data_IF_986892482846
#
_entry.id   IF_986892482846
#
_cell.length_a   1.000
_cell.length_b   1.000
_cell.length_c   1.000
_cell.angle_alpha   90.00
_cell.angle_beta   90.00
_cell.angle_gamma   90.00
#
_symmetry.space_group_name_H-M   'P 1'
#
loop_
_entity.id
_entity.type
_entity.pdbx_description
1 polymer ?
#
# COMPACT_ATOMS: atom_id res chain seq x y z
N UNK A 1 -6.18 23.28 -35.77
CA UNK A 1 -5.24 22.10 -35.13
C UNK A 1 -5.66 20.98 -34.37
N UNK A 2 -5.21 19.80 -34.77
CA UNK A 2 -5.80 18.66 -33.83
C UNK A 2 -4.49 18.76 -33.23
N UNK A 3 -4.68 18.90 -31.79
CA UNK A 3 -3.43 18.60 -30.69
C UNK A 3 -2.92 16.86 -30.85
N UNK A 4 -1.63 17.11 -31.42
CA UNK A 4 -1.40 15.52 -31.50
C UNK A 4 -1.27 15.31 -29.86
N UNK A 5 -1.90 14.01 -29.22
CA UNK A 5 -2.13 13.26 -28.19
C UNK A 5 -0.61 12.97 -28.26
N UNK A 6 0.46 13.77 -27.20
CA UNK A 6 2.05 12.95 -26.38
C UNK A 6 1.50 11.51 -26.12
N UNK A 7 1.69 10.86 -26.97
CA UNK A 7 2.23 9.25 -26.53
C UNK A 7 3.24 9.65 -25.00
N UNK A 8 2.72 9.41 -24.19
CA UNK A 8 3.21 9.30 -22.94
C UNK A 8 3.71 7.70 -22.57
N UNK A 9 5.09 7.54 -22.58
CA UNK A 9 6.44 6.33 -22.67
C UNK A 9 5.74 6.32 -21.37
N UNK A 10 5.24 5.36 -20.81
CA UNK A 10 5.57 4.95 -19.36
C UNK A 10 5.90 4.12 -18.84
N UNK A 11 6.83 5.40 -18.00
CA UNK A 11 8.42 5.14 -17.20
C UNK A 11 8.16 5.64 -15.82
N UNK A 12 9.02 4.58 -15.45
CA UNK A 12 9.30 4.80 -13.63
C UNK A 12 10.47 4.73 -13.41
N UNK A 13 10.98 5.36 -12.41
CA UNK A 13 12.54 5.41 -11.38
C UNK A 13 12.10 4.31 -10.89
N UNK A 14 13.62 2.88 -10.79
CA UNK A 14 13.29 2.10 -9.48
C UNK A 14 14.91 1.88 -9.16
N UNK A 15 14.93 2.14 -7.84
CA UNK A 15 16.72 1.84 -7.48
C UNK A 15 17.40 2.78 -8.24
N UNK A 16 17.41 4.13 -9.19
CA UNK A 16 17.67 4.76 -10.14
C UNK A 16 18.03 4.71 -11.30
N UNK A 17 17.26 3.41 -11.60
CA UNK A 17 16.92 3.17 -13.30
C UNK A 17 16.08 3.96 -13.45
N UNK A 18 15.48 3.92 -14.80
CA UNK A 18 14.38 4.47 -16.00
C UNK A 18 13.87 3.13 -16.51
N UNK A 19 12.95 2.81 -16.12
CA UNK A 19 12.25 1.88 -16.60
C UNK A 19 10.98 1.96 -17.34
N UNK A 20 10.76 1.13 -18.66
CA UNK A 20 10.29 1.23 -19.54
C UNK A 20 8.88 0.42 -19.49
N UNK A 21 8.12 0.99 -19.41
CA UNK A 21 6.25 -0.27 -18.79
C UNK A 21 5.43 -0.43 -19.94
N UNK A 22 5.93 -0.08 -21.09
CA UNK A 22 5.09 -0.12 -22.33
C UNK A 22 4.67 -1.47 -23.01
N UNK A 23 5.12 -2.66 -22.45
CA UNK A 23 5.18 -3.76 -22.44
C UNK A 23 4.63 -4.85 -21.52
N UNK A 24 4.74 -3.82 -20.16
CA UNK A 24 4.34 -4.61 -19.00
C UNK A 24 3.04 -4.14 -18.42
N UNK A 25 2.62 -2.99 -19.03
CA UNK A 25 1.15 -2.15 -18.21
C UNK A 25 -0.38 -2.88 -17.86
N UNK A 26 -0.36 -3.75 -18.89
CA UNK A 26 -1.50 -4.75 -19.16
C UNK A 26 -1.24 -6.14 -18.64
N UNK A 27 0.20 -6.18 -18.09
CA UNK A 27 0.41 -8.20 -17.44
C UNK A 27 1.03 -7.75 -16.40
N UNK A 28 0.61 -6.25 -15.56
CA UNK A 28 1.10 -6.31 -13.78
C UNK A 28 -0.23 -6.99 -13.32
N UNK A 29 0.60 -8.08 -12.19
CA UNK A 29 -0.84 -8.87 -11.43
C UNK A 29 -1.43 -7.88 -10.66
N UNK A 30 -0.74 -6.64 -10.01
CA UNK A 30 -1.73 -5.81 -9.37
C UNK A 30 -2.51 -4.85 -10.28
N UNK A 31 -2.51 -4.74 -11.34
CA UNK A 31 -3.33 -4.02 -12.50
C UNK A 31 -2.74 -2.98 -12.73
N UNK A 32 -3.23 -2.50 -13.51
CA UNK A 32 -2.09 -1.61 -14.75
C UNK A 32 -2.74 0.09 -13.81
N UNK A 33 -3.61 0.26 -12.97
CA UNK A 33 -4.39 1.29 -12.49
C UNK A 33 -2.91 1.74 -11.29
N UNK A 34 -2.49 1.11 -10.70
CA UNK A 34 -1.19 1.53 -9.80
C UNK A 34 0.00 1.81 -10.45
N UNK A 35 0.29 1.11 -11.58
CA UNK A 35 1.10 1.36 -12.37
C UNK A 35 0.84 2.72 -12.86
N UNK A 36 -0.19 3.41 -13.98
CA UNK A 36 -0.52 4.79 -14.24
C UNK A 36 -0.47 5.72 -13.29
N UNK A 37 -0.78 5.61 -11.82
CA UNK A 37 -0.50 6.50 -11.20
C UNK A 37 0.82 7.16 -10.73
N UNK A 38 1.73 5.81 -10.77
CA UNK A 38 3.04 5.76 -10.68
C UNK A 38 4.16 6.50 -11.87
N UNK A 39 3.25 6.80 -13.02
CA UNK A 39 4.37 6.90 -13.87
C UNK A 39 4.61 8.59 -13.78
N UNK A 40 6.43 8.74 -13.98
CA UNK A 40 7.20 9.61 -13.80
C UNK A 40 7.73 9.70 -12.64
N UNK A 41 7.30 8.74 -11.37
CA UNK A 41 7.71 8.58 -9.87
C UNK A 41 8.63 8.17 -10.04
N UNK A 42 9.63 8.31 -8.65
CA UNK A 42 10.45 6.92 -8.18
C UNK A 42 9.78 6.40 -7.35
N UNK A 43 9.14 5.07 -7.80
CA UNK A 43 8.55 3.60 -7.07
C UNK A 43 9.72 2.52 -6.22
N UNK A 44 10.62 2.88 -5.89
CA UNK A 44 11.72 2.12 -4.91
C UNK A 44 11.08 1.59 -4.09
N UNK A 45 10.47 3.11 -3.21
CA UNK A 45 10.10 2.27 -1.87
C UNK A 45 8.48 1.75 -2.07
N UNK A 46 7.85 2.13 -2.80
CA UNK A 46 6.53 1.33 -3.17
C UNK A 46 6.71 0.01 -3.33
N UNK A 47 7.20 -0.40 -4.58
CA UNK A 47 8.13 -1.74 -4.98
C UNK A 47 8.45 -2.59 -4.12
N UNK A 48 9.98 -2.21 -3.18
CA UNK A 48 10.07 -2.94 -2.37
C UNK A 48 9.54 -3.44 -1.53
N UNK A 49 8.35 -2.78 -0.31
CA UNK A 49 6.75 -2.82 0.43
C UNK A 49 6.47 -4.24 -0.14
N UNK A 50 6.45 -4.81 -1.07
CA UNK A 50 5.52 -5.38 -1.76
C UNK A 50 5.86 -6.81 -1.95
N UNK A 51 6.35 -7.71 -0.93
CA UNK A 51 7.19 -9.19 -0.68
C UNK A 51 7.12 -9.56 -1.78
N UNK A 52 6.25 -10.09 -2.56
CA UNK A 52 6.18 -10.76 -4.28
C UNK A 52 7.05 -9.99 -4.99
N UNK A 53 7.32 -8.67 -4.98
CA UNK A 53 8.16 -8.29 -6.26
C UNK A 53 9.80 -8.91 -5.78
N UNK A 54 9.93 -9.01 -4.81
CA UNK A 54 11.35 -10.08 -4.44
C UNK A 54 11.96 -11.77 -4.54
N UNK A 55 10.65 -11.90 -5.60
CA UNK A 55 10.83 -12.85 -6.56
C UNK A 55 11.95 -13.04 -7.42
N UNK A 56 12.71 -13.57 -7.96
CA UNK A 56 13.65 -13.88 -8.70
C UNK A 56 13.70 -13.61 -10.45
N UNK A 57 12.02 -14.18 -10.33
CA UNK A 57 11.77 -13.66 -12.08
C UNK A 57 11.02 -12.20 -11.94
N UNK A 58 10.66 -11.67 -11.05
CA UNK A 58 10.17 -10.53 -10.98
C UNK A 58 11.63 -9.63 -11.47
N UNK A 59 12.77 -9.74 -10.15
CA UNK A 59 13.88 -9.07 -10.80
C UNK A 59 14.66 -9.08 -11.91
N UNK A 60 14.84 -10.18 -12.93
CA UNK A 60 15.07 -10.39 -13.88
C UNK A 60 14.12 -9.67 -15.39
N UNK A 61 12.94 -9.69 -14.88
CA UNK A 61 12.37 -8.82 -15.87
C UNK A 61 12.14 -7.22 -15.85
N UNK A 62 12.80 -6.54 -14.65
CA UNK A 62 13.13 -5.13 -14.45
C UNK A 62 14.44 -5.10 -15.01
N UNK A 63 15.42 -5.70 -15.40
CA UNK A 63 16.69 -5.98 -16.15
C UNK A 63 16.33 -5.43 -18.04
N UNK A 64 14.90 -6.24 -18.14
CA UNK A 64 14.94 -6.39 -19.24
C UNK A 64 14.26 -4.67 -19.74
N UNK A 65 13.62 -4.14 -18.69
CA UNK A 65 12.86 -2.57 -18.88
C UNK A 65 13.65 -1.82 -18.73
N UNK A 66 14.63 -1.80 -18.10
CA UNK A 66 15.76 -1.00 -17.95
C UNK A 66 16.34 0.18 -19.43
N UNK A 67 15.99 1.32 -19.21
CA UNK A 67 16.35 2.17 -20.41
C UNK A 67 17.37 3.04 -20.15
N UNK A 68 17.39 3.32 -19.12
CA UNK A 68 18.50 4.42 -18.48
C UNK A 68 18.82 4.33 -17.31
N UNK A 69 19.88 4.92 -16.78
CA UNK A 69 20.01 5.23 -15.16
C UNK A 69 19.90 7.31 -15.22
N UNK A 70 19.20 6.99 -13.77
CA UNK A 70 19.17 8.43 -13.12
C UNK A 70 20.55 8.63 -12.74
N UNK A 71 20.71 9.86 -13.28
CA UNK A 71 22.19 10.75 -13.00
C UNK A 71 22.59 10.61 -11.71
N UNK A 72 23.76 10.85 -10.79
CA UNK A 72 23.39 10.72 -9.26
C UNK A 72 23.06 12.52 -8.99
N UNK A 73 21.99 12.62 -9.42
CA UNK A 73 21.61 14.19 -8.82
C UNK A 73 21.75 13.59 -6.90
N UNK A 74 22.14 14.47 -5.77
CA UNK A 74 22.38 14.33 -4.65
C UNK A 74 20.71 14.58 -4.31
N UNK A 75 19.29 14.23 -4.86
CA UNK A 75 18.37 13.71 -3.57
C UNK A 75 19.02 13.67 -2.55
N UNK A 76 18.30 14.46 -1.27
CA UNK A 76 18.55 14.32 0.08
C UNK A 76 18.28 12.79 0.00
N UNK A 77 18.80 11.87 1.12
CA UNK A 77 18.15 10.78 1.43
C UNK A 77 17.18 11.24 2.32
N UNK A 78 15.67 10.69 1.95
CA UNK A 78 14.59 10.98 2.75
C UNK A 78 14.96 10.57 4.23
N UNK A 79 14.86 11.40 4.56
CA UNK A 79 14.81 12.05 6.63
C UNK A 79 13.77 11.04 7.09
N UNK A 80 14.78 9.62 7.74
CA UNK A 80 13.81 8.73 8.10
C UNK A 80 13.01 9.40 9.73
N UNK A 81 12.28 10.11 9.41
CA UNK A 81 11.28 10.82 10.43
C UNK A 81 9.71 10.70 10.07
N UNK A 82 8.94 11.31 11.04
CA UNK A 82 7.49 10.90 11.48
C UNK A 82 6.75 11.41 9.63
N UNK A 83 7.32 12.40 9.38
CA UNK A 83 6.77 12.57 8.16
C UNK A 83 6.46 11.74 7.15
N UNK A 84 7.87 10.82 6.56
CA UNK A 84 7.65 9.92 5.89
C UNK A 84 6.79 8.89 6.10
N UNK A 85 6.31 8.54 7.47
CA UNK A 85 5.34 7.68 8.31
C UNK A 85 3.71 8.12 7.24
N UNK A 86 3.34 9.68 7.13
CA UNK A 86 2.46 10.40 6.81
C UNK A 86 2.31 10.30 5.34
N UNK A 87 3.53 10.58 4.76
CA UNK A 87 3.52 9.95 3.10
C UNK A 87 3.47 9.08 2.97
N UNK A 88 3.76 7.79 4.10
CA UNK A 88 3.69 6.36 3.39
C UNK A 88 2.46 6.06 3.38
N UNK A 89 1.55 6.49 4.71
CA UNK A 89 -0.06 6.27 4.62
C UNK A 89 -0.89 7.05 3.11
N UNK A 90 -0.45 8.20 3.01
CA UNK A 90 -1.07 8.94 1.88
C UNK A 90 -1.00 8.06 0.42
N UNK A 91 0.33 7.74 0.20
CA UNK A 91 0.56 6.59 -0.84
C UNK A 91 0.08 5.40 -0.93
N UNK A 92 -0.76 4.52 0.59
CA UNK A 92 -1.76 3.93 0.44
C UNK A 92 -2.59 3.91 -0.26
N UNK A 93 -3.53 5.24 0.76
CA UNK A 93 -4.79 5.69 0.19
C UNK A 93 -4.62 5.99 -1.30
N UNK A 94 -4.05 6.31 -1.80
CA UNK A 94 -4.24 6.44 -3.15
C UNK A 94 -4.08 5.35 -4.10
N UNK A 95 -3.77 4.30 -3.37
CA UNK A 95 -3.24 2.81 -4.00
C UNK A 95 -4.29 2.26 -3.94
N UNK A 96 -5.78 2.29 -3.23
CA UNK A 96 -6.62 1.98 -2.96
C UNK A 96 -7.82 3.16 -3.83
N UNK A 97 -7.74 4.40 -3.89
CA UNK A 97 -8.50 4.87 -4.53
C UNK A 97 -8.19 4.73 -6.16
N UNK A 98 -6.87 4.41 -6.78
CA UNK A 98 -6.32 4.06 -8.69
C UNK A 98 -7.53 2.65 -8.22
N UNK A 99 -7.10 1.74 -7.03
CA UNK A 99 -7.82 0.51 -7.15
C UNK A 99 -9.49 0.43 -7.81
N UNK A 100 -9.57 1.44 -6.77
CA UNK A 100 -11.57 1.67 -6.83
C UNK A 100 -12.13 1.78 -8.41
N UNK A 101 -12.47 1.16 -9.06
CA UNK A 101 -12.88 0.85 -10.79
C UNK A 101 -14.71 1.01 -10.17
N UNK A 102 -15.76 1.73 -10.24
CA UNK A 102 -16.70 1.13 -10.35
C UNK A 102 -17.64 0.99 -11.27
N UNK A 103 -16.69 0.41 -12.91
CA UNK A 103 -17.16 0.44 -13.83
C UNK A 103 -16.60 -0.98 -14.45
N UNK A 104 -15.94 -1.49 -13.35
CA UNK A 104 -15.00 -2.61 -13.13
C UNK A 104 -16.25 -3.95 -13.03
N UNK A 105 -15.81 -4.99 -13.68
CA UNK A 105 -16.84 -6.34 -13.45
C UNK A 105 -16.61 -6.81 -11.73
N UNK A 106 -17.89 -6.58 -11.11
CA UNK A 106 -17.67 -7.36 -9.21
C UNK A 106 -16.64 -8.45 -9.34
N UNK A 107 -16.65 -9.52 -9.86
CA UNK A 107 -15.99 -10.36 -10.24
C UNK A 107 -14.48 -9.94 -10.01
N UNK A 108 -14.01 -9.45 -11.14
CA UNK A 108 -12.78 -8.88 -11.43
C UNK A 108 -12.16 -8.06 -10.45
N UNK A 109 -13.33 -7.11 -9.87
CA UNK A 109 -12.79 -6.12 -9.08
C UNK A 109 -12.40 -6.44 -7.95
N UNK A 110 -13.66 -7.99 -6.86
CA UNK A 110 -12.71 -8.59 -5.88
C UNK A 110 -11.30 -9.15 -5.92
N UNK A 111 -11.42 -9.59 -7.03
CA UNK A 111 -9.85 -10.27 -7.13
C UNK A 111 -8.69 -8.98 -6.97
N UNK A 112 -8.97 -7.73 -7.52
CA UNK A 112 -7.42 -7.11 -7.30
C UNK A 112 -7.46 -6.23 -6.28
N UNK A 113 -9.00 -6.23 -5.68
CA UNK A 113 -8.89 -5.60 -4.32
C UNK A 113 -8.66 -6.42 -3.21
N UNK A 114 -8.94 -7.39 -3.41
CA UNK A 114 -8.52 -9.08 -2.50
C UNK A 114 -7.22 -9.22 -2.55
N UNK A 115 -6.14 -9.14 -3.67
CA UNK A 115 -4.81 -9.16 -3.43
C UNK A 115 -4.00 -7.31 -3.47
N UNK A 116 -4.86 -6.09 -3.35
CA UNK A 116 -4.35 -5.28 -2.54
C UNK A 116 -4.77 -5.43 -1.31
N UNK A 117 -5.74 -5.95 -0.61
CA UNK A 117 -6.31 -5.90 0.64
C UNK A 117 -4.96 -7.12 1.02
N UNK A 118 -4.43 -8.11 1.09
CA UNK A 118 -3.34 -8.71 1.37
C UNK A 118 -2.23 -8.41 1.35
N UNK A 119 -1.80 -7.45 0.33
CA UNK A 119 -0.34 -7.13 0.35
C UNK A 119 -0.78 -5.78 1.55
N UNK A 120 -1.82 -5.44 1.96
CA UNK A 120 -1.75 -4.24 3.02
C UNK A 120 -1.62 -4.76 4.29
N UNK A 121 -2.29 -6.19 4.74
CA UNK A 121 -2.12 -6.51 5.45
C UNK A 121 -1.01 -7.46 6.15
N UNK A 122 -0.63 -8.24 4.81
CA UNK A 122 0.75 -9.03 4.79
C UNK A 122 1.94 -8.18 4.72
N UNK A 123 2.02 -7.02 4.34
CA UNK A 123 3.13 -6.15 3.80
C UNK A 123 3.66 -5.13 4.57
N UNK A 124 2.14 -3.85 4.40
CA UNK A 124 2.19 -2.66 4.70
C UNK A 124 1.90 -1.84 5.89
N UNK A 125 1.09 -2.50 6.14
CA UNK A 125 0.71 -2.45 7.31
C UNK A 125 1.32 -2.94 8.85
N UNK A 126 2.35 -4.39 8.52
CA UNK A 126 3.44 -4.59 9.08
C UNK A 126 4.94 -3.33 9.05
N UNK A 127 4.65 -2.88 8.08
CA UNK A 127 5.87 -1.87 7.53
C UNK A 127 5.53 -0.28 8.18
N UNK A 128 4.23 0.40 8.17
CA UNK A 128 3.80 1.00 8.70
C UNK A 128 4.26 1.06 10.40
N UNK A 129 3.87 -0.23 10.87
CA UNK A 129 3.74 -0.64 12.25
C UNK A 129 5.58 -0.64 12.80
N UNK A 130 6.19 -0.99 12.23
CA UNK A 130 7.77 -1.28 12.47
C UNK A 130 8.08 0.55 12.12
N UNK A 131 8.22 1.22 11.07
CA UNK A 131 8.23 2.69 11.28
C UNK A 131 8.03 3.35 12.03
N UNK A 132 6.56 3.49 12.75
CA UNK A 132 6.36 4.24 13.91
C UNK A 132 6.96 3.63 14.95
N UNK A 133 7.36 1.95 15.17
CA UNK A 133 8.18 2.11 16.65
C UNK A 133 9.70 2.31 16.41
N UNK A 134 9.98 2.23 15.38
CA UNK A 134 11.67 2.85 15.11
C UNK A 134 11.72 4.09 15.21
N UNK A 135 10.91 4.74 14.77
CA UNK A 135 10.89 6.04 14.82
C UNK A 135 10.46 6.90 16.48
N UNK A 136 9.43 6.24 17.14
CA UNK A 136 9.08 6.88 17.96
C UNK A 136 9.34 5.76 19.55
N UNK A 137 10.05 4.84 19.56
CA UNK A 137 10.60 3.92 20.45
C UNK A 137 8.97 3.22 20.54
N UNK A 138 7.68 3.21 20.27
CA UNK A 138 6.47 2.45 20.94
C UNK A 138 6.84 1.18 20.40
N UNK A 139 6.98 0.33 21.09
CA UNK A 139 6.90 -1.41 20.60
C UNK A 139 5.61 -1.80 19.33
N UNK A 140 5.85 -2.40 19.14
CA UNK A 140 4.56 -3.60 18.27
C UNK A 140 4.50 -4.65 18.89
N UNK A 141 3.13 -4.53 19.66
CA UNK A 141 2.60 -6.07 20.27
C UNK A 141 3.00 -7.09 19.49
N UNK A 142 3.51 -8.25 19.76
CA UNK A 142 3.60 -9.82 19.19
C UNK A 142 2.36 -10.03 18.62
N UNK A 143 1.41 -10.09 19.81
CA UNK A 143 0.29 -10.46 19.68
C UNK A 143 -0.25 -9.92 18.03
N UNK A 144 -0.16 -8.56 17.96
CA UNK A 144 -0.73 -7.74 16.67
C UNK A 144 -0.43 -8.38 15.05
N UNK A 145 1.16 -8.91 15.28
CA UNK A 145 1.80 -9.71 13.96
C UNK A 145 1.24 -10.68 13.92
N UNK A 146 0.73 -11.39 15.28
CA UNK A 146 0.27 -13.07 14.76
C UNK A 146 -1.02 -13.16 14.31
N UNK A 147 -1.70 -12.14 14.58
CA UNK A 147 -3.53 -12.20 13.85
C UNK A 147 -2.91 -11.66 12.73
N UNK A 148 -2.20 -10.52 12.46
CA UNK A 148 -2.13 -10.08 11.04
C UNK A 148 -1.45 -10.74 9.89
N UNK A 149 -0.73 -12.12 10.69
CA UNK A 149 -0.41 -13.50 9.91
C UNK A 149 -1.74 -14.41 9.55
N UNK A 150 -2.22 -14.68 10.52
CA UNK A 150 -3.38 -15.32 10.14
C UNK A 150 -4.43 -14.23 9.38
N UNK A 151 -4.77 -13.33 9.23
CA UNK A 151 -5.83 -12.54 8.57
C UNK A 151 -4.79 -12.67 7.10
N UNK A 152 -3.74 -12.69 7.01
CA UNK A 152 -3.27 -12.83 5.30
C UNK A 152 -3.19 -13.89 5.09
N UNK A 153 -3.43 -15.19 5.78
CA UNK A 153 -3.19 -16.31 5.50
C UNK A 153 -4.49 -16.81 5.13
N UNK A 154 -5.77 -15.99 5.45
CA UNK A 154 -7.20 -16.55 5.65
C UNK A 154 -7.36 -15.87 4.08
N UNK A 155 -7.17 -14.78 3.71
CA UNK A 155 -7.96 -13.54 3.08
C UNK A 155 -7.95 -14.75 1.51
N UNK A 156 -6.92 -15.22 1.13
CA UNK A 156 -6.64 -15.47 -0.68
C UNK A 156 -8.00 -16.56 -0.70
N UNK A 157 -7.82 -17.28 0.56
CA UNK A 157 -8.94 -18.63 0.19
C UNK A 157 -10.52 -17.83 0.37
N UNK A 158 -10.51 -16.74 1.13
CA UNK A 158 -11.81 -16.02 0.85
C UNK A 158 -12.48 -15.35 -0.30
N UNK A 159 -11.52 -14.99 -0.59
CA UNK A 159 -11.42 -14.01 -2.13
C UNK A 159 -11.39 -15.32 -3.49
N UNK A 160 -10.74 -16.03 -3.16
CA UNK A 160 -11.47 -17.14 -4.17
C UNK A 160 -12.64 -18.15 -4.17
N UNK A 161 -13.03 -18.18 -2.78
CA UNK A 161 -14.59 -18.91 -3.06
C UNK A 161 -15.49 -17.79 -4.02
N UNK A 162 -15.28 -16.80 -3.60
CA UNK A 162 -16.27 -15.14 -4.18
C UNK A 162 -16.35 -15.27 -5.58
N UNK A 163 -14.87 -15.60 -5.97
CA UNK A 163 -14.27 -15.23 -7.58
C UNK A 163 -15.33 -16.66 -7.98
N UNK A 164 -14.50 -18.22 -7.48
CA UNK A 164 -14.65 -19.58 -8.40
C UNK A 164 -16.33 -19.55 -8.27
N UNK A 165 -16.96 -18.77 -7.26
CA UNK A 165 -18.93 -18.50 -7.46
C UNK A 165 -19.15 -17.62 -8.11
N UNK A 166 -18.54 -16.82 -8.91
CA UNK A 166 -18.70 -15.95 -9.43
C UNK A 166 -19.94 -15.14 -9.76
N UNK A 167 -20.49 -14.85 -8.03
CA UNK A 167 -21.59 -14.05 -7.59
C UNK A 167 -21.23 -12.52 -7.39
N UNK A 168 -21.28 -12.18 -8.44
CA UNK A 168 -21.46 -10.16 -8.91
C UNK A 168 -21.94 -9.77 -7.41
N UNK A 169 -23.00 -9.96 -6.68
CA UNK A 169 -23.48 -9.46 -5.65
C UNK A 169 -22.26 -9.21 -4.54
N UNK A 170 -22.19 -10.59 -4.39
CA UNK A 170 -21.07 -11.19 -3.42
C UNK A 170 -19.81 -10.41 -3.74
N UNK A 171 -19.41 -10.30 -4.60
CA UNK A 171 -18.60 -9.82 -4.90
C UNK A 171 -17.70 -8.64 -4.86
N UNK A 172 -19.20 -7.52 -5.31
CA UNK A 172 -19.36 -6.58 -4.78
C UNK A 172 -19.18 -5.69 -3.46
N UNK A 173 -19.99 -6.76 -2.58
CA UNK A 173 -20.15 -6.68 -1.40
C UNK A 173 -18.72 -6.51 -0.36
N UNK A 174 -17.78 -7.57 -1.00
CA UNK A 174 -16.65 -8.19 -0.21
C UNK A 174 -15.87 -6.58 -0.46
N UNK A 175 -15.45 -6.68 -2.14
CA UNK A 175 -14.77 -5.37 -2.34
C UNK A 175 -14.86 -4.44 -2.07
N UNK A 176 -16.33 -3.84 -1.62
CA UNK A 176 -16.64 -2.97 -0.75
C UNK A 176 -16.30 -2.57 0.91
N UNK A 177 -16.65 -4.14 0.87
CA UNK A 177 -15.91 -3.90 2.47
C UNK A 177 -14.56 -4.11 3.19
N UNK A 178 -13.96 -4.70 1.91
CA UNK A 178 -12.35 -5.10 2.42
C UNK A 178 -11.65 -3.10 1.95
N UNK A 179 -12.27 -2.67 1.02
CA UNK A 179 -11.90 -1.33 0.66
C UNK A 179 -12.02 -0.04 2.23
N UNK A 180 -13.17 -0.17 2.29
CA UNK A 180 -14.25 0.56 3.38
C UNK A 180 -12.71 0.42 4.63
N UNK A 181 -12.41 -0.94 4.61
CA UNK A 181 -12.30 -1.06 6.21
C UNK A 181 -10.60 -0.65 6.27
N UNK A 182 -9.95 -1.09 5.17
CA UNK A 182 -8.84 -0.53 4.94
C UNK A 182 -8.46 1.36 5.16
N UNK A 183 -9.39 1.63 4.21
CA UNK A 183 -9.53 3.16 3.89
C UNK A 183 -9.86 4.32 5.70
N UNK A 184 -10.77 3.15 6.11
CA UNK A 184 -10.88 3.89 7.46
C UNK A 184 -9.62 3.78 8.59
N UNK A 185 -9.42 3.12 8.69
CA UNK A 185 -7.98 2.87 9.24
C UNK A 185 -6.71 3.70 8.87
N UNK A 186 -6.59 3.80 7.35
CA UNK A 186 -5.88 4.95 6.89
C UNK A 186 -6.17 6.24 7.29
N UNK A 187 -6.98 6.85 6.71
CA UNK A 187 -7.92 7.70 7.15
C UNK A 187 -8.07 8.24 8.69
N UNK A 188 -7.45 7.57 9.51
CA UNK A 188 -7.29 7.57 10.41
C UNK A 188 -6.08 7.93 11.23
N UNK A 189 -5.43 6.93 10.59
CA UNK A 189 -3.33 7.39 10.87
C UNK A 189 -3.41 8.11 10.10
N UNK A 190 -3.72 8.97 9.30
CA UNK A 190 -3.63 10.37 8.25
C UNK A 190 -3.76 11.12 8.92
N UNK A 191 -4.87 11.23 9.48
CA UNK A 191 -5.04 12.26 10.69
C UNK A 191 -4.29 12.46 11.58
N UNK A 192 -4.41 11.21 12.35
CA UNK A 192 -3.82 11.73 13.48
C UNK A 192 -2.19 11.82 13.06
N UNK A 193 -1.23 10.83 12.31
CA UNK A 193 -0.48 11.92 11.91
C UNK A 193 0.01 13.26 11.33
N UNK A 194 -0.78 13.36 10.62
CA UNK A 194 -1.00 14.97 10.58
C UNK A 194 -1.28 16.07 11.53
N UNK A 195 -1.94 15.33 12.15
CA UNK A 195 -1.93 16.36 13.57
C UNK A 195 -0.67 16.28 14.59
N UNK A 196 0.06 15.08 14.59
CA UNK A 196 1.56 15.03 15.24
C UNK A 196 2.26 16.34 14.47
N UNK A 197 2.38 16.06 13.37
CA UNK A 197 3.11 16.80 12.36
C UNK A 197 2.83 18.48 12.31
N UNK A 198 1.38 18.59 12.58
CA UNK A 198 1.34 20.22 12.68
C UNK A 198 1.81 20.50 14.64
N UNK A 199 1.93 19.97 15.28
CA UNK A 199 2.02 20.24 17.00
C UNK A 199 3.69 19.96 16.55
N UNK A 200 4.51 19.47 15.58
CA UNK A 200 5.95 18.90 15.81
C UNK A 200 6.58 20.88 15.54
N UNK A 201 5.94 20.98 14.86
CA UNK A 201 6.25 22.73 14.65
C UNK A 201 6.64 23.81 15.71
N UNK A 202 5.84 23.52 17.08
CA UNK A 202 5.74 24.65 17.85
C UNK A 202 6.18 24.03 19.02
N UNK A 203 6.62 22.82 19.73
CA UNK A 203 7.52 22.41 21.09
C UNK A 203 8.12 21.02 20.83
N UNK A 204 8.58 20.66 22.16
CA UNK A 204 9.28 19.09 22.25
C UNK A 204 8.73 18.04 21.65
N UNK A 205 9.71 18.03 20.55
CA UNK A 205 9.35 16.52 19.19
C UNK A 205 9.31 15.00 20.03
N UNK A 206 9.87 15.65 20.47
CA UNK A 206 10.27 13.76 20.94
C UNK A 206 8.53 12.95 21.55
N UNK A 207 8.07 13.92 22.73
CA UNK A 207 7.03 13.20 23.48
C UNK A 207 5.89 13.27 22.66
N UNK A 208 5.72 14.53 21.64
CA UNK A 208 4.44 14.82 21.11
C UNK A 208 4.37 13.38 20.31
N UNK A 209 5.60 13.35 19.54
CA UNK A 209 5.27 12.03 18.56
C UNK A 209 5.16 10.46 19.15
N UNK A 210 5.91 10.16 20.69
CA UNK A 210 5.15 8.99 21.16
C UNK A 210 3.76 9.06 21.70
N UNK A 211 3.51 9.95 21.92
CA UNK A 211 2.23 10.34 22.20
C UNK A 211 0.98 9.43 21.37
N UNK A 212 1.18 10.50 19.68
CA UNK A 212 0.36 10.00 18.68
C UNK A 212 0.84 9.03 18.00
N UNK A 213 1.85 8.27 18.32
CA UNK A 213 2.31 6.66 17.64
C UNK A 213 1.30 5.75 19.23
N UNK A 214 1.76 5.83 20.41
CA UNK A 214 0.41 5.00 21.03
C UNK A 214 -0.56 5.10 20.15
N UNK A 215 -1.19 6.09 20.45
CA UNK A 215 -2.81 6.09 19.88
C UNK A 215 -2.69 5.46 18.38
N UNK A 216 -1.88 5.91 17.33
CA UNK A 216 -1.84 4.93 15.92
C UNK A 216 -2.11 3.41 16.23
N UNK A 217 -0.77 3.00 17.25
CA UNK A 217 -0.07 1.91 17.49
C UNK A 217 -2.12 0.95 18.16
N UNK A 218 -2.31 2.08 19.60
CA UNK A 218 -4.20 1.39 19.59
C UNK A 218 -4.82 1.07 18.29
N UNK A 219 -4.94 2.04 17.62
CA UNK A 219 -6.28 1.84 16.74
C UNK A 219 -5.83 0.95 15.85
N UNK A 220 -4.22 0.43 15.92
CA UNK A 220 -4.04 -0.53 14.35
C UNK A 220 -4.65 -1.53 15.24
N UNK A 221 -3.87 -1.80 16.67
CA UNK A 221 -4.46 -3.81 17.34
C UNK A 221 -5.43 -3.69 17.44
N UNK A 222 -6.87 -2.80 17.42
CA UNK A 222 -7.90 -2.91 17.60
C UNK A 222 -8.50 -3.08 16.36
N UNK A 223 -7.80 -2.74 15.12
CA UNK A 223 -8.47 -2.88 13.78
C UNK A 223 -7.49 -4.40 13.42
N UNK A 224 -6.90 -4.73 13.43
CA UNK A 224 -6.23 -6.08 13.43
C UNK A 224 -7.08 -7.12 14.50
N UNK A 225 -7.46 -6.89 15.68
CA UNK A 225 -8.22 -7.67 15.95
C UNK A 225 -10.09 -8.53 15.67
N UNK A 226 -10.30 -6.68 15.24
CA UNK A 226 -11.66 -6.74 14.66
C UNK A 226 -11.34 -7.95 12.91
N UNK A 227 -10.28 -7.76 12.45
CA UNK A 227 -10.50 -8.38 10.67
C UNK A 227 -10.07 -9.53 11.34
N UNK A 228 -9.04 -10.19 12.62
CA UNK A 228 -9.13 -11.66 12.59
C UNK A 228 -10.37 -11.90 12.92
N UNK A 229 -11.26 -11.54 14.00
CA UNK A 229 -12.52 -11.74 14.72
C UNK A 229 -13.08 -11.96 13.05
N UNK A 230 -13.29 -11.21 12.18
CA UNK A 230 -14.15 -11.18 11.19
C UNK A 230 -13.65 -12.57 9.69
N UNK A 231 -13.01 -12.70 9.92
CA UNK A 231 -12.08 -13.77 9.13
C UNK A 231 -12.12 -15.47 9.75
N UNK A 232 -12.32 -15.28 11.49
CA UNK A 232 -12.25 -16.67 11.79
C UNK A 232 -14.03 -16.74 12.24
N UNK A 233 -14.99 -15.81 12.15
CA UNK A 233 -16.39 -15.95 12.09
C UNK A 233 -16.88 -17.01 10.93
N UNK A 234 -17.59 -18.16 11.32
CA UNK A 234 -17.89 -19.21 10.54
C UNK A 234 -19.62 -18.38 10.00
#
# INVERSE_FOLDING_TARGET
>A
MRAQASTSVPLVVLDGRVLDLSNFLEHHPGGVAVLLANLGRDVSADFHHVTAHARAAVTRKLDQQAIAEVAPLTIPPSAKDFARFVDYVRLLLNSFDVQADPARDPVSDVFYVGQLYSHFVGDHLVSLLTMLAETTGVPVEPAALQRLRQVFEAVPGRVEAVVVEADAPTAAALSRQLQQRCRALLDDLLRIGSEALGELRDVNVHRITSCHATKMMCLANEWISEEHDLVNAE
#
